data_IF_349529816815
#
_entry.id   IF_349529816815
#
_cell.length_a   1.000
_cell.length_b   1.000
_cell.length_c   1.000
_cell.angle_alpha   90.00
_cell.angle_beta   90.00
_cell.angle_gamma   90.00
#
_symmetry.space_group_name_H-M   'P 1'
#
loop_
_entity.id
_entity.type
_entity.pdbx_description
1 polymer ?
#
# COMPACT_ATOMS: atom_id res chain seq x y z
N UNK A 1 11.05 -7.46 34.49
CA UNK A 1 10.86 -6.94 33.40
C UNK A 1 12.05 -5.44 32.82
N UNK A 2 12.20 -5.02 31.61
CA UNK A 2 12.66 -3.62 31.81
C UNK A 2 11.64 -3.08 31.41
N UNK A 3 11.62 -1.68 32.36
CA UNK A 3 10.29 -0.63 32.44
C UNK A 3 10.03 -0.39 30.81
N UNK A 4 10.71 -0.07 30.11
CA UNK A 4 10.15 -0.35 27.89
C UNK A 4 9.46 -1.21 28.13
N UNK A 5 9.72 -2.47 27.83
CA UNK A 5 9.20 -3.95 27.76
C UNK A 5 7.60 -4.00 28.42
N UNK A 6 7.57 -3.39 29.38
CA UNK A 6 5.95 -3.19 30.30
C UNK A 6 5.23 -2.05 29.92
N UNK A 7 5.79 -1.40 29.46
CA UNK A 7 5.33 0.01 28.75
C UNK A 7 4.79 -0.52 27.32
N UNK A 8 5.43 -1.29 26.07
CA UNK A 8 5.04 -1.84 25.23
C UNK A 8 3.70 -2.67 25.43
N UNK A 9 3.75 -3.70 26.34
CA UNK A 9 2.74 -4.73 26.62
C UNK A 9 1.52 -3.46 27.33
N UNK A 10 1.47 -2.94 28.29
CA UNK A 10 0.42 -1.65 28.20
C UNK A 10 -0.10 -1.09 26.96
N UNK A 11 1.04 -0.16 26.21
CA UNK A 11 0.03 -0.11 25.05
C UNK A 11 -0.71 -0.82 24.43
N UNK A 12 0.39 -2.20 24.05
CA UNK A 12 -0.68 -3.41 23.53
C UNK A 12 -1.80 -3.06 23.72
N UNK A 13 -2.20 -3.56 25.30
CA UNK A 13 -3.51 -3.91 25.68
C UNK A 13 -4.22 -2.57 25.80
N UNK A 14 -3.73 -1.42 25.56
CA UNK A 14 -4.99 -0.08 25.69
C UNK A 14 -5.52 -0.34 24.41
N UNK A 15 -4.47 -0.52 23.23
CA UNK A 15 -5.19 -0.76 21.93
C UNK A 15 -6.07 -1.68 21.53
N UNK A 16 -5.99 -3.07 22.64
CA UNK A 16 -6.84 -4.21 22.06
C UNK A 16 -8.06 -3.60 23.06
N UNK A 17 -8.12 -3.37 23.93
CA UNK A 17 -9.56 -2.71 24.80
C UNK A 17 -9.96 -1.72 24.10
N UNK A 18 -9.68 -1.17 22.53
CA UNK A 18 -10.34 -0.18 21.73
C UNK A 18 -9.74 1.18 22.33
N UNK A 19 -8.71 1.47 23.15
CA UNK A 19 -7.92 3.00 23.06
C UNK A 19 -7.21 3.49 22.35
N UNK A 20 -7.57 4.69 21.78
CA UNK A 20 -6.49 5.19 20.90
C UNK A 20 -5.10 5.95 21.69
N UNK A 21 -4.40 5.45 20.95
CA UNK A 21 -2.89 6.06 21.46
C UNK A 21 -2.71 7.25 21.22
N UNK A 22 -2.00 8.73 22.20
CA UNK A 22 -1.86 9.93 21.46
C UNK A 22 -0.87 10.05 20.76
N UNK A 23 -0.69 10.83 19.98
CA UNK A 23 0.52 11.16 19.14
C UNK A 23 2.24 11.22 19.64
N UNK A 24 2.28 11.76 21.53
CA UNK A 24 3.31 11.44 22.04
C UNK A 24 3.35 9.67 22.44
N UNK A 25 2.73 9.04 22.57
CA UNK A 25 2.89 7.67 23.05
C UNK A 25 3.25 7.20 21.70
N UNK A 26 2.45 7.71 20.81
CA UNK A 26 3.27 6.66 19.27
C UNK A 26 4.64 7.47 18.64
N UNK A 27 4.57 8.54 19.35
CA UNK A 27 6.49 8.85 18.75
C UNK A 27 7.41 8.24 19.66
N UNK A 28 7.03 8.38 20.89
CA UNK A 28 7.83 7.10 22.11
C UNK A 28 7.86 5.71 21.58
N UNK A 29 7.10 5.11 21.00
CA UNK A 29 6.92 3.62 20.33
C UNK A 29 7.64 3.45 18.75
N UNK A 30 7.65 4.56 18.12
CA UNK A 30 8.32 4.50 17.12
C UNK A 30 9.69 5.23 16.73
N UNK A 31 10.23 5.84 18.44
CA UNK A 31 11.93 6.26 18.69
C UNK A 31 12.26 5.03 19.58
N UNK A 32 11.45 4.24 19.88
CA UNK A 32 12.26 3.28 20.64
C UNK A 32 13.67 2.59 20.25
N UNK A 33 14.18 2.04 21.34
CA UNK A 33 15.72 1.51 20.86
C UNK A 33 15.43 0.58 20.17
N UNK A 34 16.15 0.04 19.21
CA UNK A 34 16.41 -1.13 18.27
C UNK A 34 16.54 -2.46 19.44
N UNK A 35 17.40 -2.30 20.46
CA UNK A 35 17.08 -3.36 21.56
C UNK A 35 15.27 -4.28 22.30
N UNK A 36 14.58 -2.61 21.60
CA UNK A 36 13.70 -3.56 22.35
C UNK A 36 12.12 -3.82 20.87
N UNK A 37 12.96 -3.26 19.30
CA UNK A 37 12.21 -3.21 18.51
C UNK A 37 11.49 -4.79 18.56
N UNK A 38 11.69 -5.83 18.71
CA UNK A 38 11.65 -7.32 18.55
C UNK A 38 10.32 -7.00 19.76
N UNK A 39 10.55 -6.30 20.81
CA UNK A 39 9.39 -6.70 21.76
C UNK A 39 8.13 -5.84 21.08
N UNK A 40 8.45 -4.34 20.71
CA UNK A 40 7.27 -3.85 19.83
C UNK A 40 7.02 -4.56 18.45
N UNK A 41 7.28 -5.46 17.62
CA UNK A 41 6.76 -6.49 16.72
C UNK A 41 6.00 -7.22 17.11
N UNK A 42 6.38 -7.88 18.12
CA UNK A 42 5.76 -9.14 18.92
C UNK A 42 4.07 -8.27 19.29
N UNK A 43 4.29 -7.38 19.88
CA UNK A 43 2.79 -6.77 20.47
C UNK A 43 2.30 -6.52 19.62
N UNK A 44 2.70 -6.00 18.10
CA UNK A 44 1.74 -5.58 16.92
C UNK A 44 1.28 -6.64 16.62
N UNK A 45 1.86 -7.80 16.35
CA UNK A 45 1.69 -9.31 15.60
C UNK A 45 0.84 -9.90 16.81
N UNK A 46 0.64 -9.62 18.26
CA UNK A 46 -0.47 -10.27 18.87
C UNK A 46 -2.12 -9.08 18.64
N UNK A 47 -1.57 -7.11 18.42
CA UNK A 47 -2.77 -6.52 17.83
C UNK A 47 -3.38 -7.39 16.64
N UNK A 48 -2.33 -7.74 15.13
CA UNK A 48 -2.89 -8.16 14.55
C UNK A 48 -3.77 -9.51 14.46
N UNK A 49 -3.23 -10.12 15.21
CA UNK A 49 -3.83 -11.41 15.79
C UNK A 49 -5.18 -11.56 16.41
N UNK A 50 -5.35 -10.77 17.21
CA UNK A 50 -6.53 -10.44 18.16
C UNK A 50 -7.71 -9.86 16.74
N UNK A 51 -7.46 -8.44 16.24
CA UNK A 51 -8.48 -7.99 15.14
C UNK A 51 -8.67 -9.04 14.11
N UNK A 52 -7.70 -9.68 13.25
CA UNK A 52 -7.46 -10.44 11.86
C UNK A 52 -7.41 -11.57 12.05
N UNK A 53 -7.60 -12.31 13.38
CA UNK A 53 -7.01 -14.38 13.42
C UNK A 53 -5.35 -14.06 12.55
N UNK A 54 -5.37 -15.75 12.00
CA UNK A 54 -4.81 -15.98 11.09
C UNK A 54 -4.52 -15.68 10.06
N UNK A 55 -5.63 -14.85 9.63
CA UNK A 55 -5.76 -14.77 7.75
C UNK A 55 -4.89 -13.41 7.21
N UNK A 56 -4.38 -13.83 6.00
CA UNK A 56 -3.53 -12.61 5.33
C UNK A 56 -3.98 -12.45 4.05
N UNK A 57 -4.12 -11.18 3.68
CA UNK A 57 -4.98 -10.69 2.55
C UNK A 57 -4.13 -10.61 1.44
N UNK A 58 -4.64 -11.48 0.28
CA UNK A 58 -3.90 -11.42 -1.11
C UNK A 58 -4.10 -10.24 -1.90
N UNK A 59 -3.82 -9.34 -2.27
CA UNK A 59 -3.91 -8.97 -3.77
C UNK A 59 -3.13 -9.27 -4.59
N UNK A 60 -3.45 -9.22 -6.14
CA UNK A 60 -3.16 -8.90 -7.05
C UNK A 60 -4.07 -7.36 -8.26
N UNK A 61 -2.50 -7.11 -8.73
CA UNK A 61 -2.77 -5.73 -9.47
C UNK A 61 -2.73 -5.96 -11.19
N UNK A 62 -3.23 -5.36 -11.70
CA UNK A 62 -3.21 -5.17 -13.21
C UNK A 62 -2.61 -3.69 -13.73
N UNK A 63 -1.53 -3.40 -14.10
CA UNK A 63 -0.97 -1.89 -14.50
C UNK A 63 -1.98 -1.76 -16.15
N UNK A 64 -2.77 -1.38 -15.90
CA UNK A 64 -3.50 -0.85 -17.52
C UNK A 64 -3.61 0.25 -18.02
N UNK A 65 -2.51 0.78 -17.87
CA UNK A 65 -1.73 1.70 -18.45
C UNK A 65 -0.36 2.03 -17.87
N UNK A 66 0.69 1.24 -18.91
CA UNK A 66 2.15 1.68 -18.40
C UNK A 66 2.70 2.88 -18.61
N UNK A 67 3.90 3.40 -18.09
CA UNK A 67 4.66 4.39 -19.05
C UNK A 67 3.88 5.72 -18.97
N UNK A 68 4.48 6.56 -19.41
CA UNK A 68 3.81 8.29 -19.71
C UNK A 68 3.52 9.09 -18.96
N UNK A 69 3.57 8.77 -17.68
CA UNK A 69 2.73 9.68 -16.43
C UNK A 69 3.03 10.93 -16.96
N UNK A 70 2.11 12.16 -16.84
CA UNK A 70 2.15 13.60 -17.20
C UNK A 70 3.04 13.72 -15.27
N UNK A 71 3.07 13.17 -15.04
CA UNK A 71 3.54 13.59 -13.43
C UNK A 71 4.93 13.08 -13.19
N UNK A 72 5.89 14.29 -12.17
CA UNK A 72 7.06 14.11 -11.74
C UNK A 72 7.71 13.18 -10.88
N UNK A 73 6.91 12.32 -10.25
CA UNK A 73 7.00 11.75 -9.06
C UNK A 73 9.00 11.13 -9.53
N UNK A 74 9.69 11.50 -8.30
CA UNK A 74 11.59 11.38 -8.64
C UNK A 74 11.47 9.66 -8.32
N UNK A 75 10.67 9.07 -8.11
CA UNK A 75 11.09 7.77 -7.76
C UNK A 75 10.18 6.64 -8.75
N UNK A 76 9.49 7.56 -9.89
CA UNK A 76 8.39 6.35 -10.51
C UNK A 76 9.50 6.49 -12.38
N UNK A 77 9.38 4.99 -11.99
CA UNK A 77 9.74 4.57 -13.28
C UNK A 77 8.92 4.77 -14.68
N UNK A 78 7.23 5.03 -14.59
CA UNK A 78 6.30 5.20 -15.45
C UNK A 78 6.35 6.86 -15.59
N UNK A 79 6.97 7.88 -15.30
CA UNK A 79 7.14 9.45 -15.12
C UNK A 79 7.48 9.63 -16.92
N UNK A 80 6.72 10.29 -17.40
CA UNK A 80 7.27 10.60 -19.14
C UNK A 80 8.55 11.76 -18.60
N UNK A 81 8.67 12.57 -17.93
CA UNK A 81 9.82 13.51 -16.92
C UNK A 81 11.13 12.19 -17.16
N UNK A 82 11.44 11.12 -16.80
CA UNK A 82 12.44 10.43 -16.78
C UNK A 82 12.74 9.40 -18.19
N UNK A 83 14.21 9.13 -18.48
CA UNK A 83 14.41 8.34 -19.57
C UNK A 83 14.93 7.16 -18.50
N UNK A 84 13.68 6.65 -18.78
CA UNK A 84 13.56 5.14 -17.76
C UNK A 84 13.19 4.26 -19.35
N UNK A 85 13.96 2.95 -19.15
CA UNK A 85 13.68 1.83 -20.48
C UNK A 85 12.15 1.03 -20.58
N UNK A 86 11.68 1.42 -19.94
CA UNK A 86 10.13 1.04 -19.58
C UNK A 86 9.05 0.92 -20.88
N UNK A 87 9.15 -0.25 -21.41
CA UNK A 87 7.96 0.01 -22.61
C UNK A 87 6.44 0.10 -22.17
N UNK A 88 6.07 1.18 -22.72
CA UNK A 88 4.80 1.89 -22.48
C UNK A 88 3.41 0.98 -23.24
N UNK A 89 2.53 0.57 -22.62
CA UNK A 89 0.99 0.65 -22.99
C UNK A 89 -0.02 1.60 -23.03
N UNK A 90 -0.81 1.68 -24.14
CA UNK A 90 -2.20 2.42 -23.33
C UNK A 90 -3.12 1.54 -22.98
N UNK A 91 -4.30 1.34 -22.37
CA UNK A 91 -5.53 0.76 -22.13
C UNK A 91 -5.65 -0.40 -22.94
N UNK A 92 -5.19 -2.23 -22.59
CA UNK A 92 -5.66 -2.95 -23.30
C UNK A 92 -7.39 -3.71 -23.43
N UNK A 93 -7.65 -4.06 -24.37
CA UNK A 93 -8.70 -4.86 -24.66
C UNK A 93 -9.64 -4.78 -23.27
N UNK A 94 -10.61 -5.16 -22.67
CA UNK A 94 -11.31 -5.19 -21.51
C UNK A 94 -11.05 -7.08 -21.53
N UNK A 95 -11.01 -7.76 -22.44
CA UNK A 95 -11.34 -9.02 -22.64
C UNK A 95 -10.06 -9.47 -22.06
N UNK A 96 -8.74 -9.03 -21.99
CA UNK A 96 -6.90 -9.55 -21.65
C UNK A 96 -7.30 -9.30 -19.92
N UNK A 97 -8.08 -7.99 -19.38
CA UNK A 97 -7.66 -7.93 -18.05
C UNK A 97 -9.13 -8.79 -17.92
N UNK A 98 -9.83 -8.60 -17.92
CA UNK A 98 -11.19 -9.64 -17.32
C UNK A 98 -10.33 -11.38 -17.31
N UNK A 99 -9.42 -12.02 -18.06
CA UNK A 99 -9.04 -13.06 -18.11
C UNK A 99 -7.71 -12.97 -17.25
N UNK A 100 -6.57 -11.89 -16.44
CA UNK A 100 -5.91 -11.43 -15.73
C UNK A 100 -6.65 -11.67 -14.16
N UNK A 101 -8.05 -10.81 -14.18
CA UNK A 101 -8.60 -11.03 -12.98
C UNK A 101 -8.99 -12.49 -12.58
N UNK A 102 -9.49 -13.19 -13.82
CA UNK A 102 -10.05 -14.82 -13.14
C UNK A 102 -8.99 -15.47 -13.60
N UNK A 103 -7.93 -15.28 -13.61
CA UNK A 103 -6.52 -16.10 -13.36
C UNK A 103 -5.80 -15.49 -11.75
N UNK A 104 -6.02 -14.41 -11.32
CA UNK A 104 -6.15 -13.68 -10.19
C UNK A 104 -6.85 -14.29 -9.09
N UNK A 105 -8.36 -14.82 -9.21
CA UNK A 105 -9.12 -15.41 -8.57
C UNK A 105 -8.79 -16.89 -8.14
N UNK A 106 -8.11 -17.51 -9.54
CA UNK A 106 -8.07 -18.75 -9.39
C UNK A 106 -7.06 -19.69 -8.60
N UNK A 107 -5.75 -18.18 -8.52
CA UNK A 107 -4.35 -18.64 -8.23
C UNK A 107 -4.78 -17.90 -6.18
N UNK A 108 -6.36 -17.76 -5.99
CA UNK A 108 -6.47 -17.29 -4.22
C UNK A 108 -6.41 -15.67 -4.18
N UNK A 109 -6.18 -14.86 -5.30
CA UNK A 109 -6.29 -13.34 -4.14
C UNK A 109 -7.81 -12.88 -4.08
N UNK A 110 -8.26 -12.42 -3.20
CA UNK A 110 -9.06 -11.95 -2.72
C UNK A 110 -9.33 -10.49 -3.54
N UNK A 111 -8.56 -9.84 -3.78
CA UNK A 111 -8.89 -8.62 -4.73
C UNK A 111 -8.09 -8.30 -5.90
N UNK A 112 -8.55 -7.62 -6.57
CA UNK A 112 -8.20 -7.35 -7.80
C UNK A 112 -7.70 -5.45 -8.20
N UNK A 113 -6.98 -5.67 -8.30
CA UNK A 113 -6.55 -3.61 -8.31
C UNK A 113 -6.25 -3.26 -9.77
N UNK A 114 -6.85 -2.65 -10.46
CA UNK A 114 -6.39 -1.81 -11.50
C UNK A 114 -5.88 -0.31 -11.26
N UNK A 115 -4.68 -0.46 -12.00
CA UNK A 115 -3.81 0.39 -11.50
C UNK A 115 -3.42 1.35 -13.01
N UNK A 116 -3.46 2.43 -13.21
CA UNK A 116 -2.97 3.23 -14.63
C UNK A 116 -2.06 4.71 -14.20
N UNK A 117 -1.27 4.51 -14.93
CA UNK A 117 0.02 5.38 -15.06
C UNK A 117 -0.01 6.93 -15.82
N UNK A 118 -1.25 7.64 -14.71
CA UNK A 118 -1.58 8.81 -15.36
C UNK A 118 -2.05 9.41 -13.84
N UNK A 119 -1.89 11.09 -14.54
CA UNK A 119 -2.54 11.91 -13.01
C UNK A 119 -3.82 11.88 -12.88
N UNK A 120 -4.90 11.73 -14.09
CA UNK A 120 -6.50 11.47 -14.06
C UNK A 120 -6.86 10.93 -15.52
N UNK A 121 -7.92 9.87 -14.90
CA UNK A 121 -7.97 9.25 -16.67
C UNK A 121 -9.14 10.68 -17.46
N UNK A 122 -9.03 10.60 -18.58
CA UNK A 122 -9.73 11.36 -19.76
C UNK A 122 -11.09 11.02 -19.96
N UNK A 123 -11.97 11.86 -19.96
CA UNK A 123 -13.46 11.09 -20.42
C UNK A 123 -13.65 9.51 -21.06
N UNK A 124 -12.40 9.31 -22.49
CA UNK A 124 -13.15 8.34 -22.69
C UNK A 124 -12.22 7.17 -22.31
N UNK A 125 -10.75 7.11 -21.59
CA UNK A 125 -10.36 6.26 -20.61
C UNK A 125 -11.26 6.07 -19.69
N UNK A 126 -11.68 6.64 -18.56
CA UNK A 126 -12.47 6.67 -17.61
C UNK A 126 -13.59 5.42 -17.96
N UNK A 127 -14.43 5.93 -19.46
CA UNK A 127 -15.38 5.57 -20.00
C UNK A 127 -14.90 3.70 -20.38
N UNK A 128 -13.73 3.74 -20.47
CA UNK A 128 -13.19 2.23 -21.26
C UNK A 128 -13.15 1.26 -19.35
N UNK A 129 -12.16 1.85 -18.57
CA UNK A 129 -12.27 1.75 -17.58
C UNK A 129 -13.55 0.92 -16.35
N UNK A 130 -14.47 1.30 -16.60
CA UNK A 130 -16.06 1.46 -16.22
C UNK A 130 -16.46 0.07 -16.97
N UNK A 131 -15.99 -0.06 -18.38
CA UNK A 131 -16.33 -1.38 -18.93
C UNK A 131 -16.00 -2.65 -18.32
N UNK A 132 -14.50 -2.46 -18.29
CA UNK A 132 -13.80 -3.51 -17.95
C UNK A 132 -13.86 -3.93 -16.32
N UNK A 133 -14.64 -2.72 -15.01
CA UNK A 133 -14.92 -3.39 -14.27
C UNK A 133 -16.39 -4.08 -13.96
N UNK A 134 -17.11 -3.24 -15.21
CA UNK A 134 -18.41 -3.88 -15.34
C UNK A 134 -18.08 -5.33 -15.89
N UNK A 135 -17.49 -6.15 -16.69
CA UNK A 135 -17.16 -7.28 -17.26
C UNK A 135 -16.47 -7.71 -15.94
N UNK A 136 -15.41 -7.32 -15.31
CA UNK A 136 -15.25 -7.91 -14.04
C UNK A 136 -15.80 -8.70 -13.56
N UNK A 137 -16.90 -8.05 -12.79
CA UNK A 137 -18.02 -7.98 -11.77
C UNK A 137 -18.82 -8.94 -12.19
N UNK A 138 -19.65 -9.01 -13.50
CA UNK A 138 -20.11 -9.93 -14.00
C UNK A 138 -20.06 -11.50 -14.29
N UNK A 139 -18.32 -11.61 -14.70
CA UNK A 139 -17.30 -12.68 -15.08
C UNK A 139 -16.63 -13.13 -14.40
N UNK A 140 -16.40 -12.64 -13.63
CA UNK A 140 -15.47 -13.19 -12.18
C UNK A 140 -15.70 -12.80 -11.15
N UNK A 141 -16.31 -12.04 -10.54
CA UNK A 141 -16.95 -11.52 -9.36
C UNK A 141 -16.20 -11.80 -8.44
N UNK A 142 -14.71 -11.26 -8.58
CA UNK A 142 -13.90 -10.87 -7.16
C UNK A 142 -13.64 -9.41 -7.20
N UNK A 143 -12.94 -9.17 -5.92
CA UNK A 143 -13.57 -7.35 -5.27
C UNK A 143 -11.82 -6.69 -6.11
N UNK A 144 -13.19 -5.83 -7.10
CA UNK A 144 -12.22 -4.69 -7.81
C UNK A 144 -11.59 -3.39 -6.66
N UNK A 145 -10.43 -3.05 -6.85
CA UNK A 145 -10.29 -2.20 -6.47
C UNK A 145 -9.82 -1.34 -7.36
N UNK A 146 -8.90 0.26 -7.30
CA UNK A 146 -8.94 0.88 -8.59
C UNK A 146 -7.90 2.01 -7.90
N UNK A 147 -6.74 2.37 -8.77
CA UNK A 147 -5.82 3.14 -8.51
C UNK A 147 -5.59 3.96 -9.94
N UNK A 148 -6.68 4.94 -10.01
CA UNK A 148 -6.62 5.68 -11.18
C UNK A 148 -6.25 7.29 -11.04
N UNK A 149 -5.25 7.51 -9.99
CA UNK A 149 -4.90 8.75 -10.78
C UNK A 149 -5.59 9.75 -8.70
N UNK A 150 -5.70 11.08 -10.02
CA UNK A 150 -6.96 11.81 -9.24
C UNK A 150 -8.48 11.72 -9.54
N UNK A 151 -9.62 11.92 -9.01
CA UNK A 151 -11.13 11.85 -9.07
C UNK A 151 -11.55 13.06 -8.57
N UNK A 152 -12.73 13.50 -9.96
CA UNK A 152 -13.68 14.05 -9.57
C UNK A 152 -14.89 13.24 -8.68
N UNK A 153 -15.99 14.07 -7.91
CA UNK A 153 -17.01 13.18 -7.33
C UNK A 153 -18.15 12.39 -8.05
N UNK A 154 -18.09 13.03 -9.66
CA UNK A 154 -18.99 12.09 -10.04
C UNK A 154 -18.23 10.79 -10.33
N UNK A 155 -17.13 10.72 -10.78
CA UNK A 155 -16.12 9.45 -11.28
C UNK A 155 -16.00 8.54 -10.23
N UNK A 156 -15.91 9.51 -8.51
CA UNK A 156 -16.02 8.31 -7.55
C UNK A 156 -17.30 7.41 -7.30
N UNK A 157 -18.20 8.85 -7.12
CA UNK A 157 -19.79 7.70 -7.41
C UNK A 157 -20.08 7.06 -8.43
N UNK A 158 -19.66 6.95 -9.81
CA UNK A 158 -19.68 6.07 -10.83
C UNK A 158 -18.70 4.77 -10.53
N UNK A 159 -17.40 4.64 -9.96
CA UNK A 159 -16.69 3.90 -9.33
C UNK A 159 -17.69 2.67 -8.07
N UNK A 160 -18.34 3.93 -7.26
CA UNK A 160 -19.31 3.08 -6.29
C UNK A 160 -20.21 2.18 -6.77
N UNK A 161 -20.93 3.10 -7.67
CA UNK A 161 -21.77 2.24 -8.54
C UNK A 161 -21.63 1.01 -8.85
N UNK A 162 -20.66 1.25 -9.55
CA UNK A 162 -19.96 -0.03 -10.23
C UNK A 162 -19.34 -1.23 -9.22
N UNK A 163 -19.94 -0.98 -7.76
CA UNK A 163 -19.35 -1.81 -6.39
C UNK A 163 -17.67 -2.01 -6.65
N UNK A 164 -16.99 -1.27 -6.67
CA UNK A 164 -15.72 -0.69 -6.30
C UNK A 164 -15.35 -0.38 -5.15
N UNK A 165 -14.51 -1.57 -4.64
CA UNK A 165 -14.44 -1.72 -3.01
C UNK A 165 -13.59 -0.48 -2.54
N UNK A 166 -12.70 -0.62 -2.81
CA UNK A 166 -11.50 0.34 -2.53
C UNK A 166 -11.29 1.49 -3.78
N UNK A 167 -10.56 2.45 -3.04
CA UNK A 167 -9.91 3.23 -4.04
C UNK A 167 -8.54 3.41 -3.68
N UNK A 168 -7.39 2.62 -4.24
CA UNK A 168 -5.85 2.94 -3.70
C UNK A 168 -5.15 5.01 -4.63
N UNK A 169 -4.49 5.55 -3.51
CA UNK A 169 -4.49 6.99 -3.63
C UNK A 169 -3.25 6.92 -2.67
N UNK A 170 -2.13 6.77 -2.50
CA UNK A 170 -1.07 7.02 -1.76
C UNK A 170 -0.82 8.65 -1.35
N UNK A 171 -0.34 8.85 -0.13
CA UNK A 171 0.49 10.27 0.20
C UNK A 171 1.73 10.02 -0.33
N UNK A 172 2.16 9.06 -0.72
CA UNK A 172 3.63 8.57 -1.21
C UNK A 172 4.85 8.64 -0.14
N UNK A 173 4.97 9.92 0.36
CA UNK A 173 5.83 10.55 1.56
C UNK A 173 4.83 11.52 2.44
N UNK A 174 5.82 11.60 4.13
CA UNK A 174 5.10 12.72 4.41
C UNK A 174 5.19 14.23 3.69
N UNK A 175 4.32 14.82 4.41
CA UNK A 175 3.71 16.35 3.83
C UNK A 175 5.32 17.24 3.83
N UNK A 176 5.80 17.31 4.30
CA UNK A 176 7.06 18.09 4.94
C UNK A 176 8.31 17.38 3.55
N UNK A 177 8.34 16.28 3.02
CA UNK A 177 9.15 15.34 2.11
C UNK A 177 8.61 15.67 0.93
N UNK A 178 7.13 16.21 0.85
CA UNK A 178 6.29 15.78 -0.70
C UNK A 178 7.37 16.62 -1.48
N UNK A 179 7.55 17.87 -1.57
CA UNK A 179 8.21 18.82 -2.50
C UNK A 179 9.35 18.85 -2.65
N UNK A 180 9.63 17.85 -2.52
CA UNK A 180 11.25 17.10 -2.88
C UNK A 180 11.13 16.13 -4.24
N UNK A 181 9.88 15.12 -3.82
CA UNK A 181 9.39 14.33 -4.72
C UNK A 181 8.95 14.04 -5.70
N UNK A 182 7.59 15.68 -5.83
CA UNK A 182 7.26 15.59 -7.24
C UNK A 182 6.50 17.14 -6.62
N UNK A 183 6.70 18.01 -8.12
CA UNK A 183 6.41 19.02 -8.14
C UNK A 183 5.07 20.04 -9.35
N UNK A 184 4.81 18.51 -9.99
CA UNK A 184 3.26 18.41 -10.60
C UNK A 184 1.81 18.51 -9.98
N UNK A 185 1.69 18.13 -8.90
CA UNK A 185 0.81 18.13 -7.53
C UNK A 185 0.84 18.30 -6.21
N UNK A 186 0.51 18.79 -5.41
CA UNK A 186 1.07 19.09 -4.37
C UNK A 186 0.41 17.60 -3.51
N UNK A 187 0.65 17.57 -2.16
CA UNK A 187 0.48 16.54 -1.44
C UNK A 187 -1.13 16.64 -0.77
N UNK A 188 -2.09 17.87 -0.87
CA UNK A 188 -2.90 18.26 -0.90
C UNK A 188 -3.83 18.03 -1.64
N UNK A 189 -3.90 18.13 -3.22
CA UNK A 189 -4.34 17.14 -4.47
C UNK A 189 -4.71 15.80 -3.93
N UNK A 190 -3.68 15.41 -3.39
CA UNK A 190 -4.10 13.76 -2.95
C UNK A 190 -4.93 13.35 -1.74
N UNK A 191 -4.85 14.02 -1.03
CA UNK A 191 -5.74 14.17 0.46
C UNK A 191 -7.25 14.74 -0.34
N UNK A 192 -7.49 15.30 -1.16
CA UNK A 192 -8.52 16.24 -1.59
C UNK A 192 -8.55 14.58 -2.64
N UNK A 193 -7.89 13.71 -3.18
CA UNK A 193 -8.71 12.56 -4.01
C UNK A 193 -9.47 11.72 -2.79
N UNK A 194 -8.97 11.40 -1.72
CA UNK A 194 -9.03 10.53 -0.38
C UNK A 194 -10.33 10.87 -0.07
N UNK A 195 -10.22 12.00 0.03
CA UNK A 195 -11.53 12.95 0.67
C UNK A 195 -12.71 12.92 -0.40
N UNK A 196 -12.79 12.72 -1.64
CA UNK A 196 -13.56 12.58 -2.41
C UNK A 196 -14.03 10.86 -3.00
N UNK A 197 -13.45 10.26 -3.01
CA UNK A 197 -13.28 8.97 -2.62
C UNK A 197 -13.77 8.65 -1.77
N UNK A 198 -13.86 8.71 0.01
CA UNK A 198 -14.45 8.25 0.98
C UNK A 198 -15.97 9.32 0.78
N UNK A 199 -16.26 10.42 0.52
CA UNK A 199 -17.45 10.66 0.08
C UNK A 199 -18.16 10.29 -0.46
N UNK A 200 -17.74 9.76 -1.67
CA UNK A 200 -18.30 9.06 -2.58
C UNK A 200 -19.39 7.39 -2.02
N UNK A 201 -18.43 6.94 -0.40
CA UNK A 201 -18.99 6.11 -0.09
C UNK A 201 -17.48 4.92 -0.60
N UNK A 202 -16.43 5.12 -1.04
CA UNK A 202 -15.69 4.00 -1.07
C UNK A 202 -14.54 3.98 0.27
N UNK A 203 -14.48 2.42 0.42
CA UNK A 203 -13.51 2.35 1.01
C UNK A 203 -12.05 2.95 1.11
N UNK A 204 -11.14 3.19 1.62
CA UNK A 204 -9.67 4.18 0.73
C UNK A 204 -8.76 2.76 1.66
N UNK A 205 -7.48 2.86 0.46
CA UNK A 205 -6.36 2.16 0.22
C UNK A 205 -5.14 3.63 0.72
N UNK A 206 -4.54 3.33 0.88
CA UNK A 206 -3.70 4.90 1.52
C UNK A 206 -2.73 4.28 1.63
N UNK A 207 -1.41 4.77 1.30
CA UNK A 207 0.08 4.57 2.30
C UNK A 207 1.24 5.35 1.47
N UNK A 208 2.17 5.12 1.46
CA UNK A 208 3.41 5.65 1.03
C UNK A 208 4.93 4.45 0.31
N UNK A 209 6.04 5.52 0.55
CA UNK A 209 7.25 4.38 0.00
C UNK A 209 8.21 4.90 1.40
N UNK A 210 8.59 4.07 1.61
CA UNK A 210 10.09 4.54 2.48
C UNK A 210 11.07 4.08 1.91
N UNK A 211 11.96 4.48 2.40
CA UNK A 211 13.20 4.83 1.93
C UNK A 211 13.36 5.57 0.92
N UNK A 212 12.92 6.96 0.19
CA UNK A 212 12.95 8.06 -0.14
C UNK A 212 14.03 8.95 0.18
N UNK A 213 14.91 8.79 0.99
CA UNK A 213 15.76 9.44 1.04
C UNK A 213 15.07 10.11 2.83
N UNK A 214 13.70 9.94 3.34
CA UNK A 214 13.50 10.98 4.05
C UNK A 214 14.16 10.43 5.51
N UNK A 215 13.94 11.20 6.32
CA UNK A 215 14.24 11.43 8.10
C UNK A 215 13.73 10.18 8.58
N UNK A 216 14.17 9.79 9.50
CA UNK A 216 13.10 8.84 10.45
C UNK A 216 11.95 9.70 11.22
N UNK A 217 12.01 10.93 11.22
CA UNK A 217 10.81 12.30 11.81
C UNK A 217 9.97 11.69 10.79
N UNK A 218 10.10 11.89 9.21
CA UNK A 218 9.20 11.93 8.33
C UNK A 218 8.81 10.77 8.23
N UNK A 219 9.37 9.82 8.20
CA UNK A 219 8.64 8.47 8.38
C UNK A 219 7.53 8.24 9.50
N UNK A 220 8.06 8.91 10.50
CA UNK A 220 6.90 8.93 11.87
C UNK A 220 6.01 10.22 11.34
N UNK A 221 6.25 11.07 10.71
CA UNK A 221 5.06 12.28 10.35
C UNK A 221 4.04 11.34 9.32
N UNK A 222 4.63 10.75 8.29
CA UNK A 222 4.08 9.63 7.16
C UNK A 222 2.83 9.21 7.83
N UNK A 223 2.76 8.41 8.08
CA UNK A 223 2.26 7.20 9.50
C UNK A 223 1.23 7.78 10.32
N UNK A 224 1.60 8.43 10.78
CA UNK A 224 0.85 9.29 12.24
C UNK A 224 -0.42 10.21 10.60
N UNK A 225 0.30 10.79 9.57
CA UNK A 225 -0.68 11.26 8.55
C UNK A 225 -1.59 10.43 7.91
N UNK A 226 -1.13 9.01 7.45
CA UNK A 226 -2.31 8.24 6.94
C UNK A 226 -3.26 7.93 8.37
N UNK A 227 -2.92 7.73 9.57
CA UNK A 227 -3.46 7.04 11.18
C UNK A 227 -4.68 8.19 10.49
N UNK A 228 -4.61 9.40 10.20
CA UNK A 228 -5.91 10.30 10.39
C UNK A 228 -6.74 10.50 9.57
N UNK A 229 -6.05 9.71 8.38
CA UNK A 229 -7.45 9.37 7.44
C UNK A 229 -8.24 8.04 7.59
N UNK A 230 -8.18 7.03 8.67
CA UNK A 230 -8.64 6.10 9.20
C UNK A 230 -8.64 5.22 7.81
N UNK A 231 -7.53 4.91 6.82
CA UNK A 231 -7.65 3.72 5.54
C UNK A 231 -8.21 2.45 6.21
N UNK A 232 -9.25 2.06 5.47
CA UNK A 232 -9.70 0.50 5.66
C UNK A 232 -8.34 -0.23 5.28
N UNK A 233 -7.59 -0.20 4.39
CA UNK A 233 -6.12 -0.59 4.01
C UNK A 233 -5.10 0.39 3.44
N UNK A 234 -4.17 0.17 4.17
CA UNK A 234 -2.34 0.77 4.01
C UNK A 234 -1.53 0.23 3.35
N UNK A 235 -1.19 0.77 2.22
CA UNK A 235 0.14 -0.09 1.61
C UNK A 235 1.64 0.43 1.86
N UNK A 236 2.18 -0.21 2.65
CA UNK A 236 3.50 0.15 2.61
C UNK A 236 4.82 -0.14 1.48
N UNK A 237 4.91 0.36 0.52
CA UNK A 237 6.29 0.25 -0.47
C UNK A 237 7.37 0.43 0.17
N UNK A 238 8.45 0.36 0.05
CA UNK A 238 10.00 -0.01 -0.14
C UNK A 238 10.51 0.63 -1.24
N UNK A 239 11.33 1.45 -1.47
CA UNK A 239 11.98 2.05 -2.34
C UNK A 239 12.67 0.58 -3.36
N UNK A 240 12.38 0.92 -4.02
CA UNK A 240 13.79 0.24 -5.54
C UNK A 240 14.05 0.92 -6.11
N UNK A 241 15.06 1.74 -6.23
CA UNK A 241 16.13 2.44 -7.32
C UNK A 241 16.09 2.28 -8.41
N UNK A 242 15.08 2.49 -9.30
CA UNK A 242 15.29 2.30 -10.90
C UNK A 242 16.08 3.45 -11.58
N UNK A 243 17.15 2.37 -12.41
CA UNK A 243 17.43 3.41 -13.27
C UNK A 243 16.75 4.70 -14.06
N UNK A 244 17.47 5.66 -14.63
CA UNK A 244 17.30 6.55 -15.07
C UNK A 244 16.04 7.50 -14.56
N UNK A 245 15.68 7.21 -13.02
CA UNK A 245 15.37 8.09 -11.81
C UNK A 245 15.75 9.09 -11.47
N UNK A 246 15.52 10.15 -10.73
CA UNK A 246 16.76 10.90 -9.82
C UNK A 246 17.01 10.20 -8.24
N UNK A 247 15.88 9.13 -8.51
CA UNK A 247 16.56 8.29 -7.19
C UNK A 247 17.45 6.59 -7.23
N UNK A 248 17.91 6.79 -8.60
CA UNK A 248 18.42 5.50 -9.15
C UNK A 248 19.61 5.28 -7.91
N UNK A 249 20.47 5.66 -7.09
CA UNK A 249 21.71 5.68 -6.58
C UNK A 249 21.25 5.87 -4.67
N UNK A 250 19.47 6.50 -4.81
CA UNK A 250 19.60 5.59 -3.42
C UNK A 250 19.74 4.23 -2.72
N UNK A 251 20.44 4.64 -1.67
CA UNK A 251 20.33 3.24 -0.71
C UNK A 251 19.06 2.74 0.02
N UNK A 252 18.91 1.41 -0.26
CA UNK A 252 18.30 0.53 0.61
C UNK A 252 18.04 1.06 1.99
N UNK A 253 17.00 0.81 2.90
CA UNK A 253 16.15 1.11 3.97
C UNK A 253 16.79 0.10 4.81
N UNK A 254 17.41 0.31 6.04
CA UNK A 254 17.48 -0.06 7.17
C UNK A 254 16.26 -1.25 7.72
N UNK A 255 16.48 -3.08 7.15
CA UNK A 255 15.10 -3.71 7.91
C UNK A 255 14.64 -3.28 9.27
N UNK A 256 15.44 -2.76 9.97
CA UNK A 256 14.85 -1.86 11.40
C UNK A 256 14.29 -1.24 11.23
N UNK A 257 14.61 -0.30 10.42
CA UNK A 257 13.78 0.81 10.09
C UNK A 257 11.94 0.53 9.61
N UNK A 258 12.15 -0.51 8.75
CA UNK A 258 11.19 -1.29 7.89
C UNK A 258 10.06 -1.72 9.38
N UNK A 259 10.47 -2.84 9.77
CA UNK A 259 9.98 -3.56 10.76
C UNK A 259 9.04 -2.17 12.05
N UNK A 260 9.75 -1.29 12.05
CA UNK A 260 9.53 -0.31 13.39
C UNK A 260 8.08 0.35 12.63
N UNK A 261 8.11 0.67 11.16
CA UNK A 261 6.81 1.39 10.70
C UNK A 261 5.65 0.26 10.56
N UNK A 262 6.25 -0.72 9.93
CA UNK A 262 4.83 -1.60 9.90
C UNK A 262 4.50 -2.10 11.51
N UNK A 263 5.10 -1.98 12.94
CA UNK A 263 5.02 -2.46 13.99
C UNK A 263 4.53 -1.25 14.58
N UNK A 264 4.53 0.21 14.62
CA UNK A 264 3.76 0.85 14.42
C UNK A 264 2.67 1.33 14.37
N UNK A 265 2.80 1.21 12.67
CA UNK A 265 1.05 1.58 11.86
C UNK A 265 0.34 0.22 12.55
N UNK A 266 0.44 -1.08 13.40
CA UNK A 266 -0.43 -1.94 13.57
C UNK A 266 -0.88 -0.82 14.71
N UNK A 267 0.25 -0.43 15.69
CA UNK A 267 -0.56 0.30 16.84
C UNK A 267 -1.82 1.46 16.62
N UNK A 268 -1.43 2.03 15.46
CA UNK A 268 -2.00 3.30 15.39
C UNK A 268 -3.62 2.74 14.15
N UNK A 269 -3.52 1.82 13.66
CA UNK A 269 -4.56 1.18 12.82
C UNK A 269 -4.49 0.23 12.97
N UNK A 270 -5.46 -0.67 14.08
CA UNK A 270 -5.36 -1.72 14.70
C UNK A 270 -6.34 -3.01 13.60
N UNK A 271 -7.32 -2.42 12.99
CA UNK A 271 -8.72 -2.66 12.52
C UNK A 271 -8.37 -2.61 10.91
N UNK A 272 -7.40 -1.99 10.31
CA UNK A 272 -6.95 -1.89 8.91
C UNK A 272 -5.87 -3.37 8.30
N UNK A 273 -6.31 -3.17 7.17
CA UNK A 273 -5.30 -4.07 6.31
C UNK A 273 -4.00 -3.00 6.42
N UNK A 274 -2.99 -3.89 6.28
CA UNK A 274 -1.31 -3.48 6.36
C UNK A 274 -0.83 -4.21 5.32
N UNK A 275 -0.31 -4.31 4.52
CA UNK A 275 0.01 -4.58 3.09
C UNK A 275 1.43 -4.49 3.39
N UNK A 276 2.26 -5.39 2.82
CA UNK A 276 3.19 -5.56 2.57
C UNK A 276 3.40 -5.35 1.19
N UNK A 277 4.18 -3.96 0.17
CA UNK A 277 3.58 -3.43 -1.17
C UNK A 277 5.09 -4.05 -1.77
N UNK A 278 4.99 -2.97 -3.36
CA UNK A 278 6.26 -2.42 -3.86
C UNK A 278 7.28 -2.61 -3.47
N UNK A 279 8.41 -3.41 -4.07
CA UNK A 279 9.82 -3.54 -3.68
C UNK A 279 10.01 -4.60 -2.40
N UNK A 280 9.40 -5.75 -1.89
CA UNK A 280 8.96 -6.51 -0.94
C UNK A 280 10.07 -7.40 -1.27
N UNK A 281 10.32 -7.75 -2.68
CA UNK A 281 11.45 -8.99 -3.07
C UNK A 281 12.77 -8.39 -2.93
N UNK A 282 12.67 -7.31 -3.18
CA UNK A 282 14.17 -6.56 -3.11
C UNK A 282 14.75 -6.21 -2.24
N UNK A 283 13.76 -5.32 -1.08
CA UNK A 283 14.36 -4.89 0.39
C UNK A 283 14.16 -6.13 1.18
N UNK A 284 13.31 -7.35 1.24
CA UNK A 284 13.54 -8.31 2.72
C UNK A 284 14.04 -9.51 1.76
N UNK A 285 14.58 -9.92 2.65
CA UNK A 285 14.95 -11.53 2.16
C UNK A 285 14.37 -12.65 2.65
N UNK A 286 13.45 -12.57 3.45
CA UNK A 286 12.22 -13.52 3.88
C UNK A 286 11.04 -13.34 3.23
N UNK A 287 11.02 -12.73 2.10
CA UNK A 287 9.64 -12.75 1.28
C UNK A 287 8.70 -11.80 2.21
N UNK A 288 8.95 -11.46 3.17
CA UNK A 288 7.88 -10.47 4.19
C UNK A 288 7.55 -11.55 5.27
N UNK A 289 7.88 -12.77 6.00
CA UNK A 289 7.35 -13.44 6.74
C UNK A 289 7.35 -12.36 8.05
N UNK A 290 8.75 -11.79 7.90
CA UNK A 290 9.11 -11.10 9.66
C UNK A 290 8.31 -9.71 9.24
N UNK A 291 7.69 -8.97 8.24
CA UNK A 291 6.73 -8.29 8.55
C UNK A 291 4.96 -8.86 8.80
N UNK A 292 4.72 -9.83 8.31
CA UNK A 292 3.47 -10.67 8.62
C UNK A 292 3.42 -10.88 9.93
N UNK A 293 4.64 -11.18 10.64
CA UNK A 293 4.54 -11.33 12.52
C UNK A 293 5.31 -10.17 13.23
N UNK A 294 4.80 -8.97 12.17
CA UNK A 294 5.40 -7.61 13.19
C UNK A 294 4.13 -6.71 12.83
N UNK A 295 3.04 -6.71 12.64
CA UNK A 295 1.95 -5.65 12.11
C UNK A 295 1.66 -6.11 11.11
N UNK A 296 2.09 -6.38 9.77
CA UNK A 296 1.23 -6.90 7.94
C UNK A 296 0.41 -7.43 8.46
N UNK A 297 -0.59 -7.63 7.89
CA UNK A 297 -1.78 -8.90 7.80
C UNK A 297 -2.37 -8.96 6.03
N UNK A 298 -1.58 -8.45 5.09
CA UNK A 298 -1.52 -8.20 3.67
C UNK A 298 -0.13 -8.41 2.83
N UNK A 299 -0.41 -8.98 1.89
CA UNK A 299 0.40 -8.53 0.62
C UNK A 299 0.03 -8.34 -0.85
N UNK A 300 0.61 -7.41 -1.46
CA UNK A 300 0.69 -7.53 -3.12
C UNK A 300 1.73 -8.73 -4.15
N UNK A 301 0.77 -9.46 -4.56
CA UNK A 301 1.63 -10.98 -4.98
C UNK A 301 1.28 -10.62 -6.38
N UNK A 302 2.32 -11.63 -7.56
CA UNK A 302 2.43 -11.41 -8.69
C UNK A 302 3.36 -10.35 -9.54
N UNK A 303 3.70 -9.43 -8.36
CA UNK A 303 4.52 -8.59 -8.93
C UNK A 303 3.63 -7.15 -8.71
N UNK A 304 4.87 -5.84 -9.11
CA UNK A 304 4.31 -4.45 -8.70
C UNK A 304 4.62 -3.66 -9.84
N UNK A 305 3.24 -3.20 -10.71
CA UNK A 305 3.54 -2.13 -11.71
C UNK A 305 5.02 -2.38 -12.78
N UNK A 306 5.81 -2.48 -12.91
CA UNK A 306 6.66 -2.25 -13.72
C UNK A 306 7.89 -3.39 -13.32
N UNK A 307 8.04 -4.26 -12.06
CA UNK A 307 8.56 -5.10 -11.73
C UNK A 307 7.68 -6.67 -11.40
N UNK A 308 8.68 -7.89 -11.67
CA UNK A 308 8.01 -9.26 -11.49
C UNK A 308 8.21 -9.71 -10.31
N UNK A 309 7.52 -10.05 -9.59
CA UNK A 309 7.29 -10.79 -8.01
C UNK A 309 6.97 -12.04 -8.03
N UNK A 310 6.81 -12.54 -6.74
CA UNK A 310 6.45 -13.88 -6.23
C UNK A 310 4.80 -14.10 -7.07
N UNK A 311 5.14 -15.01 -7.49
CA UNK A 311 3.43 -16.17 -7.65
C UNK A 311 2.56 -16.11 -6.95
N UNK A 312 1.39 -15.80 -6.86
CA UNK A 312 0.35 -16.25 -5.75
C UNK A 312 0.48 -17.28 -4.66
N UNK A 313 0.84 -18.79 -5.52
CA UNK A 313 1.49 -20.40 -4.73
C UNK A 313 2.45 -20.27 -4.11
N UNK A 314 3.96 -19.02 -4.61
CA UNK A 314 4.82 -19.02 -3.23
C UNK A 314 4.69 -18.42 -2.33
N UNK A 315 3.99 -17.19 -2.32
CA UNK A 315 3.11 -15.99 -1.34
C UNK A 315 2.27 -17.18 -0.13
N UNK A 316 1.31 -18.09 -0.78
CA UNK A 316 0.67 -19.13 0.15
C UNK A 316 1.99 -20.24 0.46
N UNK A 317 2.87 -20.63 0.09
CA UNK A 317 3.47 -21.28 0.60
C UNK A 317 3.83 -20.72 1.76
N UNK A 318 5.28 -19.16 1.72
CA UNK A 318 5.45 -19.03 2.63
C UNK A 318 4.54 -18.59 3.70
N UNK A 319 2.94 -18.01 3.04
CA UNK A 319 2.31 -17.97 4.72
C UNK A 319 2.21 -18.72 5.71
N UNK A 320 1.48 -20.17 4.93
CA UNK A 320 1.33 -21.25 5.49
C UNK A 320 2.77 -22.08 6.17
N UNK A 321 3.85 -21.65 5.90
CA UNK A 321 5.27 -22.16 6.54
C UNK A 321 5.49 -21.32 7.92
N UNK A 322 4.61 -20.15 8.47
CA UNK A 322 4.43 -19.29 9.52
C UNK A 322 3.84 -19.69 10.09
N UNK A 323 2.51 -20.15 9.77
CA UNK A 323 1.48 -20.73 10.53
C UNK A 323 0.34 -19.81 10.59
N UNK A 324 0.20 -18.76 9.12
CA UNK A 324 -0.71 -18.27 8.53
C UNK A 324 -1.69 -18.90 7.98
N UNK A 325 -2.93 -17.99 7.13
CA UNK A 325 -3.35 -18.68 6.25
C UNK A 325 -4.14 -17.43 5.15
N UNK A 326 -3.74 -17.92 4.18
CA UNK A 326 -4.07 -16.75 2.84
C UNK A 326 -5.21 -16.95 2.44
#
# INVERSE_FOLDING_TARGET
MSEKRELILKYRNDVVNGKKLTRSTISELFNINNKFLLNLSDAANYITRHFHGSKVDIEELANIKKNFCSEDCTFCSQSAFFNTKITGYDLPPPEEIVEQALNAKNDGAGSFCLVAAWREPSILDFKKVCVIIEEINKKVGISVECSLGFLTDKQARTLKKLQVKRYNHNLETSRSKFPEICTTHTYDDRVKTLKIARNAGLELCTGGIIGLGETRKQREELILEISELEPEEVTVNMLVPMPGTPLELQTQLDITEILRVFSTLRFLLPKSIIKISGGREVNLKDDGQKLLLSGANGIISAGYLTMDGNAIKKDTEMINEINLEA
#
